data_IF_387394863831
#
_entry.id   IF_387394863831
#
_cell.length_a   1.000
_cell.length_b   1.000
_cell.length_c   1.000
_cell.angle_alpha   90.00
_cell.angle_beta   90.00
_cell.angle_gamma   90.00
#
_symmetry.space_group_name_H-M   'P 1'
#
loop_
_entity.id
_entity.type
_entity.pdbx_description
1 polymer ?
#
# COMPACT_ATOMS: atom_id res chain seq x y z
N UNK A 1 -20.33 4.43 1.31
CA UNK A 1 -19.24 4.58 1.39
C UNK A 1 -18.59 4.34 1.20
N UNK A 2 -18.52 4.52 1.29
CA UNK A 2 -17.53 4.78 0.89
C UNK A 2 -16.42 4.61 0.78
N UNK A 3 -15.55 3.86 1.17
CA UNK A 3 -14.26 4.04 0.76
C UNK A 3 -14.25 3.54 -0.63
N UNK A 4 -13.12 4.11 -0.95
CA UNK A 4 -12.44 3.85 -2.63
C UNK A 4 -11.77 2.99 -2.64
N UNK A 5 -11.60 2.05 -3.61
CA UNK A 5 -10.49 1.04 -3.52
C UNK A 5 -9.26 2.16 -4.20
N UNK A 6 -7.63 1.44 -3.20
CA UNK A 6 -6.79 1.90 -3.61
C UNK A 6 -5.97 1.46 -4.24
N UNK A 7 -4.92 1.59 -4.48
CA UNK A 7 -4.11 1.06 -5.46
C UNK A 7 -2.36 1.84 -4.62
N UNK A 8 -1.03 0.89 -4.37
CA UNK A 8 -0.11 1.59 -4.10
C UNK A 8 1.12 0.70 -5.68
N UNK A 9 1.72 1.59 -6.11
CA UNK A 9 2.36 0.62 -7.27
C UNK A 9 4.01 0.93 -6.29
N UNK A 10 4.59 -0.29 -6.19
CA UNK A 10 6.14 -0.59 -5.57
C UNK A 10 6.88 -0.07 -7.01
N UNK A 11 7.91 0.50 -6.28
CA UNK A 11 9.40 0.21 -7.85
C UNK A 11 9.44 -0.99 -7.63
N UNK A 12 9.42 -1.97 -7.70
CA UNK A 12 9.57 -3.36 -8.47
C UNK A 12 9.13 -3.74 -8.86
N UNK A 13 7.69 -3.15 -8.99
CA UNK A 13 6.78 -3.77 -10.50
C UNK A 13 5.96 -4.25 -9.44
N UNK A 14 5.67 -4.35 -8.71
CA UNK A 14 4.80 -5.12 -7.99
C UNK A 14 3.41 -3.93 -7.86
N UNK A 15 1.85 -4.29 -7.80
CA UNK A 15 0.59 -3.36 -7.81
C UNK A 15 0.26 -4.36 -6.30
N UNK A 16 -0.26 -3.39 -5.28
CA UNK A 16 -1.05 -3.72 -4.57
C UNK A 16 -2.22 -3.10 -4.53
N UNK A 17 -3.32 -3.75 -4.21
CA UNK A 17 -4.70 -3.13 -3.97
C UNK A 17 -5.41 -3.54 -2.93
N UNK A 18 -6.10 -2.25 -2.35
CA UNK A 18 -6.56 -2.80 -1.46
C UNK A 18 -8.17 -2.12 -1.00
N UNK A 19 -8.97 -2.22 -0.23
CA UNK A 19 -10.39 -2.07 -0.60
C UNK A 19 -10.63 -0.41 0.10
N UNK A 20 -9.49 -0.19 0.81
CA UNK A 20 -9.42 1.55 1.38
C UNK A 20 -7.75 1.55 1.84
N UNK A 21 -7.90 2.78 2.14
CA UNK A 21 -6.07 3.03 2.24
C UNK A 21 -5.75 2.46 3.63
N UNK A 22 -6.49 2.16 4.11
CA UNK A 22 -5.90 1.20 5.67
C UNK A 22 -5.97 -0.02 5.06
N UNK A 23 -6.55 -0.86 4.30
CA UNK A 23 -6.06 -2.13 3.66
C UNK A 23 -4.96 -2.19 3.02
N UNK A 24 -5.04 -1.33 2.03
CA UNK A 24 -3.80 -0.99 0.94
C UNK A 24 -2.52 -0.56 1.67
N UNK A 25 -2.71 0.29 3.21
CA UNK A 25 -1.47 0.12 3.84
C UNK A 25 -0.89 -0.97 4.62
N UNK A 26 -1.80 -1.67 4.95
CA UNK A 26 -1.32 -2.98 5.60
C UNK A 26 -0.99 -3.85 4.98
N UNK A 27 -1.12 -4.16 3.53
CA UNK A 27 -0.81 -5.25 2.33
C UNK A 27 0.70 -4.20 2.16
N UNK A 28 1.04 -3.03 1.95
CA UNK A 28 2.06 -2.62 1.69
C UNK A 28 3.01 -2.86 2.46
N UNK A 29 2.59 -2.48 3.94
CA UNK A 29 3.59 -2.42 4.64
C UNK A 29 4.39 -4.15 4.79
N UNK A 30 3.22 -5.05 4.80
CA UNK A 30 3.38 -6.34 5.18
C UNK A 30 4.48 -6.65 3.36
N UNK A 31 4.57 -6.09 2.70
CA UNK A 31 5.31 -6.50 0.98
C UNK A 31 6.23 -5.84 1.23
N UNK A 32 6.59 -4.43 2.08
CA UNK A 32 7.77 -3.99 2.17
C UNK A 32 8.88 -4.79 2.81
N UNK A 33 8.16 -5.48 4.03
CA UNK A 33 8.76 -6.15 4.89
C UNK A 33 9.39 -7.72 4.44
N UNK A 34 8.47 -8.42 3.82
CA UNK A 34 9.01 -9.64 3.47
C UNK A 34 9.50 -9.58 1.70
N UNK A 35 9.46 -9.15 1.00
CA UNK A 35 10.31 -8.61 -0.20
C UNK A 35 11.26 -8.01 -0.14
N UNK A 36 11.40 -6.51 0.37
CA UNK A 36 12.31 -5.89 0.13
C UNK A 36 12.83 -5.73 1.88
N UNK A 37 12.51 -6.30 2.87
CA UNK A 37 13.29 -6.60 4.22
C UNK A 37 12.82 -5.12 4.68
N UNK A 38 12.40 -4.09 3.72
CA UNK A 38 12.31 -3.13 4.94
C UNK A 38 10.75 -2.22 5.51
N UNK A 39 11.22 -1.42 6.47
CA UNK A 39 10.60 -0.91 6.86
C UNK A 39 9.82 0.02 6.69
N UNK A 40 8.15 0.17 6.51
CA UNK A 40 7.64 1.28 5.87
C UNK A 40 6.48 1.77 6.84
N UNK A 41 6.67 3.02 6.66
CA UNK A 41 5.99 3.83 7.99
C UNK A 41 4.39 3.85 7.04
N UNK A 42 3.29 4.04 8.13
CA UNK A 42 2.01 4.15 7.64
C UNK A 42 1.89 5.13 7.01
N UNK A 43 2.82 6.52 7.70
CA UNK A 43 2.30 8.22 6.73
C UNK A 43 2.86 7.68 5.49
N UNK A 44 3.98 6.84 5.27
CA UNK A 44 5.02 6.57 3.96
C UNK A 44 3.90 5.61 2.90
N UNK A 45 3.24 4.77 3.63
CA UNK A 45 2.64 3.95 2.83
C UNK A 45 1.12 4.96 2.01
N UNK A 46 0.52 5.32 3.22
CA UNK A 46 -0.97 6.11 3.05
C UNK A 46 -0.32 6.99 1.75
N UNK A 47 0.59 7.78 1.62
CA UNK A 47 1.12 9.17 0.56
C UNK A 47 1.40 8.06 -0.66
N UNK A 48 1.43 6.99 -0.59
CA UNK A 48 1.82 6.23 -1.97
C UNK A 48 0.47 5.95 -2.87
N UNK A 49 -0.63 5.71 -1.48
CA UNK A 49 -1.85 5.16 -1.57
C UNK A 49 -2.26 5.72 -2.87
N UNK A 50 -3.14 5.35 -4.28
CA UNK A 50 -4.02 6.69 -5.28
C UNK A 50 -5.22 5.86 -5.29
N UNK A 51 -6.24 6.97 -5.85
CA UNK A 51 -7.45 5.92 -6.29
C UNK A 51 -7.28 4.44 -7.47
N UNK A 52 -7.82 3.76 -7.26
CA UNK A 52 -7.52 2.57 -8.08
C UNK A 52 -8.45 2.65 -9.48
#
# INVERSE_FOLDING_TARGET
>A
MTDSAKVIECPCGAVINGESTDDVVAQAQTHAKETHDMEMSQEQAASMARPA
#
